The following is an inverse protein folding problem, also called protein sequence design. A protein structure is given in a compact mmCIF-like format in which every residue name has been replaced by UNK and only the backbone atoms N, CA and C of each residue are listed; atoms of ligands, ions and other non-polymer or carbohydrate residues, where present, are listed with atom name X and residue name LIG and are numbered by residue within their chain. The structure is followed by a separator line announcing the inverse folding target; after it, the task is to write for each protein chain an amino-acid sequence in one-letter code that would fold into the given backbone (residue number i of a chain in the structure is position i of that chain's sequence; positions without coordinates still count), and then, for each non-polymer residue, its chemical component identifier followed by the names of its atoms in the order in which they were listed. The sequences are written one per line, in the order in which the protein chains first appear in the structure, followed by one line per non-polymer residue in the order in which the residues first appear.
data_IF_895447041476
#
_entry.id   IF_895447041476
#
_cell.length_a   1.000
_cell.length_b   1.000
_cell.length_c   1.000
_cell.angle_alpha   90.00
_cell.angle_beta   90.00
_cell.angle_gamma   90.00
#
_symmetry.space_group_name_H-M   'P 1'
#
loop_
_entity.id
_entity.type
_entity.pdbx_description
1 polymer ?
#
# COMPACT_ATOMS: atom_id res chain seq x y z
N UNK A 1 -9.91 5.97 -9.82
CA UNK A 1 -11.34 5.09 -8.97
C UNK A 1 -12.25 5.74 -8.75
N UNK A 2 -12.95 4.50 -8.76
CA UNK A 2 -15.06 5.07 -8.03
C UNK A 2 -14.85 5.03 -6.69
N UNK A 3 -15.37 5.55 -5.99
CA UNK A 3 -15.92 5.48 -4.01
C UNK A 3 -16.29 4.03 -3.97
N UNK A 4 -16.48 3.93 -4.86
CA UNK A 4 -17.32 1.85 -4.77
C UNK A 4 -16.55 0.74 -5.07
N UNK A 5 -15.53 1.18 -6.02
CA UNK A 5 -14.36 0.65 -6.45
C UNK A 5 -12.92 0.92 -5.68
N UNK A 6 -12.89 1.82 -4.69
CA UNK A 6 -12.09 1.62 -3.33
C UNK A 6 -12.61 1.09 -2.11
N UNK A 7 -14.29 1.03 -1.77
CA UNK A 7 -14.51 0.35 -1.09
C UNK A 7 -14.19 -0.91 -1.38
N UNK A 8 -14.93 -1.45 -2.33
CA UNK A 8 -14.14 -2.83 -2.36
C UNK A 8 -12.59 -3.39 -2.73
N UNK A 9 -11.68 -2.71 -2.50
CA UNK A 9 -10.27 -2.46 -2.85
C UNK A 9 -10.33 -3.02 -1.13
N UNK A 10 -10.38 -2.16 -0.29
CA UNK A 10 -10.58 -1.89 1.03
C UNK A 10 -10.95 -3.15 1.78
N UNK A 11 -12.94 -3.79 1.13
CA UNK A 11 -13.40 -5.04 1.43
C UNK A 11 -12.24 -6.39 1.38
N UNK A 12 -11.34 -6.02 -0.20
CA UNK A 12 -10.65 -7.63 -0.61
C UNK A 12 -9.43 -7.20 0.19
N UNK A 13 -8.62 -6.21 1.02
CA UNK A 13 -7.55 -6.06 1.64
C UNK A 13 -8.12 -6.42 2.85
N UNK A 14 -9.33 -6.21 3.45
CA UNK A 14 -9.79 -6.99 4.92
C UNK A 14 -9.84 -8.48 5.25
N UNK A 15 -10.23 -8.62 3.93
CA UNK A 15 -10.97 -10.13 4.22
C UNK A 15 -9.30 -10.88 3.87
N UNK A 16 -8.23 -10.33 2.90
CA UNK A 16 -7.35 -11.18 2.93
C UNK A 16 -6.38 -11.01 3.90
N UNK A 17 -6.36 -9.90 5.16
CA UNK A 17 -5.72 -9.41 6.31
C UNK A 17 -6.21 -10.50 7.35
N UNK A 18 -7.51 -10.61 7.25
CA UNK A 18 -8.20 -11.57 8.18
C UNK A 18 -7.73 -13.08 8.19
N UNK A 19 -7.78 -13.55 7.07
CA UNK A 19 -7.55 -14.86 6.85
C UNK A 19 -5.93 -15.42 6.89
N UNK A 20 -4.61 -14.35 6.79
CA UNK A 20 -3.48 -14.00 7.39
C UNK A 20 -3.14 -13.88 8.60
N UNK A 21 -4.27 -13.61 9.45
CA UNK A 21 -3.91 -13.61 10.96
C UNK A 21 -4.78 -14.50 11.78
N UNK A 22 -5.85 -14.72 11.11
CA UNK A 22 -6.69 -16.27 11.48
C UNK A 22 -5.70 -17.45 11.53
N UNK A 23 -4.61 -17.40 10.56
CA UNK A 23 -3.78 -18.36 10.14
C UNK A 23 -2.52 -18.11 10.79
N UNK A 24 -2.23 -17.45 11.51
CA UNK A 24 -1.05 -17.10 12.35
C UNK A 24 0.56 -16.23 11.31
N UNK A 25 -0.18 -15.91 9.95
CA UNK A 25 0.49 -15.14 9.12
C UNK A 25 0.12 -13.92 9.16
N UNK A 26 -0.67 -13.41 10.20
CA UNK A 26 -0.06 -11.69 10.12
C UNK A 26 1.05 -11.07 10.28
N UNK A 27 2.39 -11.62 10.38
CA UNK A 27 3.77 -11.05 10.16
C UNK A 27 4.53 -11.36 8.91
N UNK A 28 3.71 -11.94 8.25
CA UNK A 28 4.50 -12.57 6.65
C UNK A 28 3.59 -11.95 5.42
N UNK A 29 3.16 -10.78 5.82
CA UNK A 29 3.01 -9.81 4.72
C UNK A 29 2.36 -8.47 5.34
N UNK A 30 3.17 -7.34 4.27
CA UNK A 30 3.18 -5.81 4.32
C UNK A 30 2.38 -5.23 3.41
N UNK A 31 2.00 -4.05 3.63
CA UNK A 31 1.65 -2.98 2.33
C UNK A 31 2.72 -2.32 1.47
N UNK A 32 2.28 -2.36 0.42
CA UNK A 32 3.78 -2.40 -0.21
C UNK A 32 3.40 -1.50 -1.24
N UNK A 33 4.58 -0.78 -2.12
CA UNK A 33 4.35 -0.05 -3.27
C UNK A 33 3.14 1.06 -2.86
N UNK A 34 2.50 1.54 -4.37
CA UNK A 34 1.61 2.35 -4.27
C UNK A 34 0.57 2.86 -3.39
N UNK A 35 0.30 0.85 -2.30
CA UNK A 35 -0.65 1.22 -1.06
C UNK A 35 0.37 1.63 0.18
N UNK A 36 1.30 1.49 0.32
CA UNK A 36 1.92 1.66 1.37
C UNK A 36 2.89 3.30 1.41
N UNK A 37 2.61 3.89 0.18
CA UNK A 37 2.75 5.19 -0.34
C UNK A 37 1.55 5.74 -0.20
N UNK A 38 0.42 5.42 -0.40
CA UNK A 38 -1.00 5.92 -0.09
C UNK A 38 -0.67 6.10 1.40
N UNK A 39 -0.99 5.14 2.33
CA UNK A 39 -0.90 4.88 3.71
C UNK A 39 0.19 5.56 4.73
N UNK A 40 1.12 6.14 4.00
CA UNK A 40 2.56 7.05 4.86
C UNK A 40 1.72 8.64 4.42
N UNK A 41 1.48 8.74 3.44
CA UNK A 41 0.84 10.19 2.62
C UNK A 41 -0.40 10.81 2.67
N UNK A 42 -1.44 9.65 2.68
CA UNK A 42 -2.92 9.87 2.84
C UNK A 42 -3.40 9.76 3.66
N UNK A 43 -3.04 8.56 4.58
CA UNK A 43 -3.86 7.42 5.60
C UNK A 43 -4.73 6.57 4.76
N UNK A 44 -4.48 6.55 3.64
CA UNK A 44 -5.66 5.55 2.67
C UNK A 44 -4.62 5.77 1.40
N UNK A 45 -5.44 5.11 0.44
CA UNK A 45 -5.01 5.04 -1.18
C UNK A 45 -4.75 6.37 -1.62
N UNK A 46 -3.56 6.29 -2.49
CA UNK A 46 -3.67 7.81 -2.80
C UNK A 46 -4.59 8.19 -3.99
N UNK A 47 -4.40 9.17 -3.87
CA UNK A 47 -6.17 9.65 -5.19
C UNK A 47 -6.07 9.16 -6.71
N UNK A 48 -4.47 9.29 -7.06
CA UNK A 48 -4.71 8.53 -8.22
C UNK A 48 -4.32 7.17 -8.48
N UNK A 49 -4.06 6.40 -7.32
CA UNK A 49 -4.20 4.74 -7.45
C UNK A 49 -4.87 4.29 -7.72
N UNK A 50 -5.18 2.83 -8.20
CA UNK A 50 -6.11 2.23 -8.94
C UNK A 50 -5.67 0.89 -8.67
N UNK A 51 -5.27 0.63 -7.93
CA UNK A 51 -4.65 -1.06 -7.06
C UNK A 51 -4.44 -1.02 -5.62
N UNK A 52 -4.31 -2.17 -4.94
CA UNK A 52 -4.39 -2.55 -3.57
C UNK A 52 -2.58 -3.40 -4.09
N UNK A 53 -1.69 -3.14 -3.61
CA UNK A 53 -0.22 -4.20 -3.59
C UNK A 53 -0.13 -4.31 -1.96
N UNK A 54 0.36 -5.77 -2.33
CA UNK A 54 0.90 -6.32 -0.91
C UNK A 54 2.68 -6.99 -1.40
N UNK A 55 3.12 -7.42 -0.10
CA UNK A 55 4.36 -8.25 -0.14
C UNK A 55 4.10 -9.42 0.57
N UNK A 56 3.92 -10.43 0.17
CA UNK A 56 4.11 -11.80 0.87
C UNK A 56 5.50 -12.58 0.90
N UNK A 57 5.69 -13.22 2.34
CA UNK A 57 6.54 -13.74 1.98
C UNK A 57 6.83 -15.47 1.28
N UNK A 58 7.70 -15.24 0.18
CA UNK A 58 7.46 -16.26 -0.56
C UNK A 58 7.28 -17.84 0.34
N UNK A 59 7.86 -18.39 0.76
CA UNK A 59 7.44 -19.42 1.77
C UNK A 59 6.40 -19.55 1.93
N UNK A 60 5.61 -19.20 2.25
CA UNK A 60 3.99 -18.75 2.54
C UNK A 60 3.00 -19.16 1.26
N UNK A 61 3.75 -18.81 0.07
CA UNK A 61 2.99 -18.65 -1.74
C UNK A 61 1.77 -20.10 -1.45
N UNK A 62 2.03 -21.26 -1.75
CA UNK A 62 1.21 -22.22 -1.74
C UNK A 62 0.28 -22.18 -0.92
N UNK A 63 0.54 -21.78 0.51
CA UNK A 63 -0.56 -21.50 1.91
C UNK A 63 -1.86 -20.66 1.56
N UNK A 64 -1.25 -19.39 1.15
CA UNK A 64 -2.07 -18.08 0.57
C UNK A 64 -2.64 -18.61 -0.29
N UNK A 65 -2.35 -19.33 -1.65
CA UNK A 65 -3.27 -19.76 -2.42
C UNK A 65 -4.55 -20.95 -1.79
N UNK A 66 -3.85 -22.24 -1.18
CA UNK A 66 -4.75 -22.46 -0.74
C UNK A 66 -5.73 -21.53 0.48
N UNK A 67 -5.53 -20.98 1.01
CA UNK A 67 -6.26 -20.47 1.72
C UNK A 67 -7.35 -19.33 0.81
N UNK A 68 -6.76 -18.25 -0.18
CA UNK A 68 -8.09 -18.17 -0.59
C UNK A 68 -8.65 -18.62 -1.46
N UNK A 69 -8.69 -20.07 -1.93
CA UNK A 69 -9.34 -20.60 -2.61
C UNK A 69 -10.09 -21.43 -1.91
N UNK A 70 -10.53 -21.23 -0.96
CA UNK A 70 -11.24 -21.29 0.15
C UNK A 70 -12.78 -21.02 0.33
N UNK A 71 -12.32 -20.10 -0.19
CA UNK A 71 -13.27 -18.17 -0.19
C UNK A 71 -14.29 -18.45 -1.62
N UNK A 72 -14.02 -19.49 -2.43
CA UNK A 72 -14.83 -19.64 -3.81
C UNK A 72 -16.07 -20.08 -3.52
N UNK A 73 -17.35 -19.54 -3.98
CA UNK A 73 -17.37 -19.05 -5.28
C UNK A 73 -16.92 -17.93 -5.19
N UNK A 74 -17.65 -16.95 -3.93
CA UNK A 74 -17.48 -15.57 -4.19
C UNK A 74 -15.99 -14.87 -4.77
N UNK A 75 -15.19 -15.32 -4.02
CA UNK A 75 -13.68 -14.71 -4.68
C UNK A 75 -12.97 -15.78 -4.96
N UNK A 76 -11.95 -15.14 -5.91
CA UNK A 76 -10.54 -15.70 -6.67
C UNK A 76 -9.53 -15.06 -6.68
N UNK A 77 -8.35 -16.16 -6.96
CA UNK A 77 -7.25 -16.16 -7.14
C UNK A 77 -6.56 -15.96 -8.26
N UNK A 78 -6.15 -15.68 -9.00
CA UNK A 78 -5.19 -16.11 -10.35
C UNK A 78 -3.50 -15.76 -9.87
N UNK A 79 -3.14 -17.50 -9.88
CA UNK A 79 -1.59 -17.62 -9.89
C UNK A 79 -0.67 -16.67 -11.14
N UNK A 80 0.22 -15.87 -11.27
CA UNK A 80 1.05 -15.71 -12.08
C UNK A 80 2.39 -16.53 -11.26
N UNK A 81 3.48 -16.51 -12.32
CA UNK A 81 4.61 -16.92 -11.66
C UNK A 81 5.65 -15.94 -11.08
N UNK A 82 5.57 -14.55 -10.50
CA UNK A 82 5.85 -13.34 -9.69
C UNK A 82 4.67 -13.70 -8.79
N UNK A 83 3.31 -12.59 -9.27
CA UNK A 83 2.26 -12.22 -8.74
C UNK A 83 1.03 -13.11 -8.43
N UNK A 84 0.41 -12.87 -7.65
CA UNK A 84 -0.80 -13.89 -7.57
C UNK A 84 -1.94 -12.42 -7.42
N UNK A 85 -3.48 -12.87 -8.26
CA UNK A 85 -4.14 -11.38 -8.43
C UNK A 85 -5.48 -12.10 -7.36
N UNK A 86 -5.87 -11.15 -6.51
CA UNK A 86 -7.21 -11.06 -5.70
C UNK A 86 -7.96 -10.81 -5.86
N UNK A 87 -9.20 -11.00 -6.41
CA UNK A 87 -10.33 -9.90 -6.31
C UNK A 87 -11.46 -11.14 -6.29
N UNK A 88 -12.92 -10.26 -6.73
CA UNK A 88 -14.56 -10.44 -6.13
C UNK A 88 -14.63 -11.60 -7.27
N UNK A 89 -15.87 -12.58 -7.64
CA UNK A 89 -16.57 -13.17 -8.79
C UNK A 89 -17.56 -12.38 -8.61
N UNK A 90 -18.52 -12.05 -9.71
CA UNK A 90 -19.80 -11.90 -10.09
C UNK A 90 -19.80 -13.47 -10.42
N UNK A 91 -21.14 -13.90 -9.56
CA UNK A 91 -22.11 -14.88 -9.36
C UNK A 91 -22.80 -14.53 -10.51
N UNK A 92 -23.45 -13.03 -10.60
CA UNK A 92 -24.69 -13.34 -11.22
C UNK A 92 -24.36 -12.33 -12.16
N UNK A 93 -24.07 -12.47 -13.54
CA UNK A 93 -23.84 -11.96 -14.72
C UNK A 93 -24.55 -11.33 -15.24
N UNK A 94 -26.04 -11.43 -14.93
CA UNK A 94 -27.41 -10.07 -15.33
C UNK A 94 -27.34 -8.73 -14.44
N UNK A 95 -26.92 -8.99 -13.21
CA UNK A 95 -26.79 -7.46 -12.43
C UNK A 95 -25.90 -6.76 -12.71
N UNK A 96 -26.34 -5.47 -13.47
CA UNK A 96 -25.63 -4.32 -13.80
C UNK A 96 -24.69 -3.57 -13.02
N UNK A 97 -24.69 -4.48 -12.04
CA UNK A 97 -23.79 -3.46 -10.69
C UNK A 97 -22.58 -3.44 -11.23
N UNK A 98 -21.73 -2.81 -11.83
CA UNK A 98 -20.53 -2.53 -11.93
C UNK A 98 -19.33 -2.02 -11.29
N UNK A 99 -20.22 -2.30 -9.06
CA UNK A 99 -19.62 -1.49 -8.42
C UNK A 99 -19.24 -2.71 -6.87
N UNK A 100 -20.39 -3.41 -6.66
CA UNK A 100 -20.06 -4.61 -5.66
C UNK A 100 -18.96 -6.19 -6.23
N UNK A 101 -18.95 -5.85 -7.20
CA UNK A 101 -17.78 -7.14 -7.75
C UNK A 101 -16.85 -6.62 -8.98
N UNK A 102 -15.74 -7.20 -8.84
CA UNK A 102 -14.66 -7.04 -9.57
C UNK A 102 -15.31 -7.28 -11.20
N UNK A 103 -14.91 -6.11 -12.76
CA UNK A 103 -15.10 -6.72 -13.42
C UNK A 103 -13.97 -7.32 -14.26
N UNK A 104 -14.52 -8.25 -15.61
CA UNK A 104 -13.29 -8.58 -15.99
C UNK A 104 -12.63 -7.70 -17.09
N UNK A 105 -11.27 -7.63 -17.16
CA UNK A 105 -10.58 -7.06 -18.39
C UNK A 105 -9.96 -7.61 -19.25
N UNK A 106 -10.16 -6.85 -20.44
CA UNK A 106 -9.88 -7.71 -21.65
C UNK A 106 -8.74 -8.39 -21.46
N UNK A 107 -8.83 -9.54 -22.19
CA UNK A 107 -7.89 -10.09 -22.22
C UNK A 107 -6.47 -10.85 -21.11
N UNK A 108 -7.22 -10.59 -20.42
CA UNK A 108 -6.52 -10.99 -18.75
C UNK A 108 -7.67 -12.32 -18.09
N UNK A 109 -6.73 -13.07 -17.38
CA UNK A 109 -8.07 -14.15 -16.54
C UNK A 109 -8.18 -13.43 -15.33
N UNK A 110 -7.76 -11.95 -14.72
CA UNK A 110 -8.37 -11.87 -13.28
C UNK A 110 -8.80 -10.35 -13.92
N UNK A 111 -9.83 -10.27 -13.18
CA UNK A 111 -11.02 -9.15 -12.97
C UNK A 111 -10.24 -7.63 -11.90
N UNK A 112 -11.13 -6.82 -12.38
CA UNK A 112 -10.52 -5.44 -11.12
C UNK A 112 -11.31 -4.62 -11.04
N UNK A 113 -11.39 -3.81 -9.73
CA UNK A 113 -9.87 -3.69 -8.40
C UNK A 113 -9.83 -5.61 -8.57
N UNK A 114 -8.85 -5.35 -7.90
CA UNK A 114 -7.78 -6.57 -7.59
C UNK A 114 -6.85 -6.45 -6.30
N UNK A 115 -5.98 -7.01 -5.43
CA UNK A 115 -5.10 -6.91 -5.11
C UNK A 115 -3.96 -7.44 -5.28
N UNK A 116 -3.21 -6.88 -5.97
CA UNK A 116 -1.83 -7.54 -6.38
C UNK A 116 -0.91 -7.52 -4.96
N UNK A 117 -0.29 -9.32 -5.11
CA UNK A 117 0.07 -9.88 -4.53
C UNK A 117 1.42 -10.36 -4.51
N UNK A 118 2.55 -9.17 -4.74
CA UNK A 118 3.66 -9.96 -5.00
C UNK A 118 4.62 -10.25 -3.63
N UNK A 119 5.81 -11.11 -3.68
CA UNK A 119 6.58 -11.70 -3.24
C UNK A 119 8.03 -11.55 -2.41
N UNK A 120 8.15 -11.59 -1.19
CA UNK A 120 9.69 -11.22 -1.00
C UNK A 120 10.36 -12.26 -0.25
N UNK A 121 11.79 -12.34 -0.49
CA UNK A 121 12.62 -13.73 -0.02
C UNK A 121 13.63 -13.08 1.40
N UNK A 122 13.91 -13.67 2.33
CA UNK A 122 14.29 -13.02 3.50
C UNK A 122 15.76 -14.33 3.19
N UNK A 123 17.01 -13.50 3.57
CA UNK A 123 18.11 -13.79 4.08
C UNK A 123 18.40 -13.04 5.52
N UNK A 124 19.90 -13.35 5.53
CA UNK A 124 19.91 -13.04 7.00
C UNK A 124 19.94 -11.58 7.47
N UNK A 125 20.50 -10.98 6.30
CA UNK A 125 20.62 -9.33 6.15
C UNK A 125 19.58 -8.54 5.66
N UNK A 126 18.85 -8.86 4.01
CA UNK A 126 18.03 -8.58 3.33
C UNK A 126 16.74 -9.19 3.29
N UNK A 127 15.81 -8.44 2.60
CA UNK A 127 14.50 -8.89 2.62
C UNK A 127 15.04 -8.15 1.10
N UNK A 128 14.26 -8.98 -0.15
CA UNK A 128 14.33 -9.27 -1.06
C UNK A 128 12.87 -8.91 -2.08
N UNK A 129 12.40 -8.38 -2.93
CA UNK A 129 11.14 -8.72 -3.63
C UNK A 129 11.76 -9.90 -4.71
N UNK A 130 10.83 -10.82 -4.71
CA UNK A 130 11.12 -12.19 -5.52
C UNK A 130 10.74 -11.86 -6.80
N UNK A 131 12.11 -11.80 -7.90
CA UNK A 131 11.85 -12.22 -9.32
C UNK A 131 12.13 -13.18 -10.05
N UNK A 132 11.80 -13.69 -10.99
CA UNK A 132 12.49 -14.52 -11.27
C UNK A 132 13.52 -14.28 -11.95
N UNK A 133 13.88 -13.04 -12.71
CA UNK A 133 14.83 -12.92 -13.27
C UNK A 133 15.91 -11.52 -11.82
N UNK A 134 17.08 -11.97 -11.61
CA UNK A 134 17.69 -10.98 -11.05
C UNK A 134 17.99 -9.55 -11.04
N UNK A 135 17.75 -8.86 -12.20
CA UNK A 135 18.57 -7.74 -12.95
C UNK A 135 17.78 -6.43 -12.02
N UNK A 136 16.66 -6.67 -11.99
CA UNK A 136 15.75 -5.39 -11.28
C UNK A 136 15.95 -5.32 -9.62
N UNK A 137 15.94 -6.66 -9.15
CA UNK A 137 15.65 -7.36 -7.89
C UNK A 137 16.36 -5.90 -6.69
N UNK A 138 14.57 -5.13 -6.21
CA UNK A 138 14.74 -4.32 -5.41
C UNK A 138 15.04 -5.56 -3.68
N UNK A 139 15.78 -4.96 -2.83
CA UNK A 139 16.07 -5.45 -2.01
C UNK A 139 16.29 -4.20 -0.37
N UNK A 140 16.12 -4.45 0.73
CA UNK A 140 16.10 -3.50 1.31
C UNK A 140 16.62 -4.32 2.65
N UNK A 141 17.74 -3.76 3.49
CA UNK A 141 18.41 -4.12 4.52
C UNK A 141 17.20 -4.65 5.68
N UNK A 142 17.15 -5.81 6.30
CA UNK A 142 16.31 -6.53 7.50
C UNK A 142 15.71 -5.79 8.07
N UNK A 143 16.76 -4.85 8.84
CA UNK A 143 16.08 -4.19 9.94
C UNK A 143 14.95 -2.19 9.67
N UNK A 144 15.15 -2.29 8.43
CA UNK A 144 13.91 -1.53 7.93
C UNK A 144 12.74 -1.88 7.57
N UNK A 145 12.75 -3.18 6.93
CA UNK A 145 11.53 -4.13 6.73
C UNK A 145 11.04 -4.44 8.39
N UNK A 146 11.38 -5.50 9.14
CA UNK A 146 11.55 -6.01 10.41
C UNK A 146 11.91 -5.28 11.61
N UNK A 147 11.13 -5.53 12.62
CA UNK A 147 10.10 -6.27 13.02
C UNK A 147 9.07 -5.16 12.18
N UNK A 148 7.88 -5.71 11.74
CA UNK A 148 6.45 -5.24 11.10
C UNK A 148 5.81 -4.42 11.88
N UNK A 149 5.37 -3.34 11.48
CA UNK A 149 4.24 -2.63 12.13
C UNK A 149 3.39 -1.64 11.93
N UNK A 150 1.61 -1.92 12.27
CA UNK A 150 0.23 -1.66 12.09
C UNK A 150 0.78 -0.15 11.41
N UNK A 151 0.09 0.15 10.38
CA UNK A 151 -0.23 1.49 9.42
C UNK A 151 -1.81 1.97 8.79
N UNK A 152 -1.99 2.89 8.86
CA UNK A 152 -3.51 3.53 9.23
C UNK A 152 -3.86 3.13 7.33
N UNK A 153 -4.64 2.07 6.51
CA UNK A 153 -5.02 2.52 5.43
C UNK A 153 -6.45 2.61 5.31
N UNK A 154 -7.19 3.70 5.47
CA UNK A 154 -8.45 4.40 4.87
C UNK A 154 -8.69 3.52 6.76
N UNK A 155 -10.43 2.91 7.01
CA UNK A 155 -10.68 2.93 7.93
C UNK A 155 -9.74 1.37 9.01
N UNK A 156 -9.10 0.55 8.29
CA UNK A 156 -8.11 -0.29 8.62
C UNK A 156 -7.30 0.08 9.14
N UNK A 157 -6.10 -1.20 9.81
CA UNK A 157 -4.77 -1.15 10.27
C UNK A 157 -4.24 -2.63 9.78
N UNK A 158 -2.85 -2.45 9.21
CA UNK A 158 -2.37 -3.24 8.50
C UNK A 158 -1.23 -3.04 8.97
N UNK A 159 -0.16 -4.48 8.77
CA UNK A 159 1.21 -4.83 8.12
C UNK A 159 1.82 -3.81 7.56
N UNK A 160 2.91 -2.88 7.53
CA UNK A 160 3.52 -2.84 6.98
C UNK A 160 5.02 -2.46 7.63
N UNK A 161 6.17 -2.37 6.57
CA UNK A 161 7.56 -2.09 7.12
C UNK A 161 7.56 -1.06 8.57
N UNK A 162 8.77 -1.92 9.13
CA UNK A 162 9.20 -1.22 10.28
C UNK A 162 9.37 0.40 9.94
N UNK A 163 10.23 0.81 8.63
CA UNK A 163 10.94 2.04 8.32
C UNK A 163 9.87 2.28 6.78
N UNK A 164 8.57 2.83 6.95
CA UNK A 164 8.01 2.88 5.86
C UNK A 164 8.99 3.92 4.87
N UNK A 165 8.98 5.05 5.58
CA UNK A 165 9.91 5.99 4.66
C UNK A 165 11.14 5.78 3.85
N UNK A 166 12.27 4.73 4.63
CA UNK A 166 13.41 4.22 3.99
C UNK A 166 13.10 3.19 3.10
N UNK A 167 11.79 2.65 3.57
CA UNK A 167 11.76 1.17 2.42
C UNK A 167 10.75 1.74 1.03
N UNK A 168 10.00 2.72 1.18
CA UNK A 168 10.09 3.65 0.02
C UNK A 168 10.66 4.69 -1.10
N UNK A 169 11.89 5.39 -0.18
CA UNK A 169 13.05 5.64 -0.59
C UNK A 169 13.60 4.84 -1.40
N UNK A 170 13.57 3.49 -1.35
CA UNK A 170 14.36 2.08 -2.09
C UNK A 170 14.29 2.07 -3.45
N UNK A 171 12.63 2.51 -3.62
CA UNK A 171 11.87 2.28 -4.67
C UNK A 171 11.77 3.62 -5.53
N UNK A 172 11.53 4.86 -4.40
CA UNK A 172 10.95 6.11 -5.15
C UNK A 172 11.83 6.65 -5.36
N UNK A 173 12.82 6.63 -4.65
CA UNK A 173 14.07 7.90 -4.35
C UNK A 173 13.17 9.12 -3.22
N UNK A 174 14.10 10.13 -3.28
CA UNK A 174 14.26 11.45 -2.65
C UNK A 174 13.46 12.69 -3.28
N UNK A 175 12.63 12.83 -4.19
CA UNK A 175 12.26 13.90 -4.98
C UNK A 175 10.91 14.28 -4.55
N UNK A 176 10.68 14.99 -4.48
CA UNK A 176 8.97 15.86 -4.41
C UNK A 176 8.12 16.10 -5.35
N UNK A 177 8.26 15.06 -6.28
CA UNK A 177 7.05 14.90 -7.06
C UNK A 177 6.31 13.18 -7.17
N UNK A 178 4.99 14.20 -7.54
CA UNK A 178 4.05 13.24 -7.35
C UNK A 178 3.73 12.71 -8.96
N UNK A 179 3.94 11.21 -8.87
CA UNK A 179 3.93 10.92 -10.39
C UNK A 179 2.32 9.77 -10.38
N UNK A 180 1.79 9.84 -11.73
CA UNK A 180 0.85 9.12 -11.90
C UNK A 180 1.14 7.39 -12.27
N UNK A 181 0.44 6.14 -12.18
CA UNK A 181 1.23 5.33 -12.79
C UNK A 181 1.22 5.30 -13.71
N UNK A 182 2.28 4.24 -14.75
CA UNK A 182 2.41 4.11 -16.34
C UNK A 182 1.35 3.24 -16.64
N UNK A 183 0.70 2.41 -15.80
CA UNK A 183 -0.10 1.24 -16.59
C UNK A 183 -1.58 1.44 -15.52
N UNK A 184 -2.77 1.50 -16.61
CA UNK A 184 -4.10 1.30 -15.96
C UNK A 184 -4.75 0.01 -15.47
N UNK A 185 -4.69 -0.44 -14.42
CA UNK A 185 -5.47 -1.64 -14.03
C UNK A 185 -7.10 -1.75 -14.61
N UNK A 186 -7.84 -0.66 -14.88
CA UNK A 186 -8.87 -1.16 -14.85
C UNK A 186 -8.87 -0.88 -16.71
N UNK A 187 -8.25 -0.39 -17.22
CA UNK A 187 -8.49 -0.26 -19.07
C UNK A 187 -7.36 -1.84 -19.03
N UNK A 188 -6.36 -2.39 -18.81
CA UNK A 188 -5.26 -2.70 -18.88
C UNK A 188 -4.56 -2.78 -19.81
N UNK A 189 -4.26 -1.72 -19.99
CA UNK A 189 -2.67 -0.35 -21.11
C UNK A 189 -2.01 0.48 -20.59
N UNK A 190 -1.17 0.51 -21.13
CA UNK A 190 -0.30 2.03 -20.57
C UNK A 190 -1.04 2.88 -20.33
N UNK A 191 -0.28 4.25 -19.97
CA UNK A 191 -0.51 5.56 -19.57
C UNK A 191 0.63 6.59 -19.68
N UNK A 192 0.03 7.33 -20.47
CA UNK A 192 0.84 8.87 -20.37
C UNK A 192 1.55 8.88 -18.97
N UNK A 193 2.60 8.88 -18.06
CA UNK A 193 2.55 9.10 -16.96
C UNK A 193 2.68 10.41 -16.90
N UNK A 194 2.12 11.26 -15.73
CA UNK A 194 1.65 12.51 -15.54
C UNK A 194 3.16 13.14 -14.17
N UNK A 195 3.82 13.76 -14.31
CA UNK A 195 4.34 14.12 -12.99
C UNK A 195 3.72 15.47 -12.82
N UNK A 196 3.95 16.05 -11.42
CA UNK A 196 3.49 17.11 -10.69
C UNK A 196 4.32 17.26 -9.16
N UNK A 197 4.44 18.22 -8.91
CA UNK A 197 5.18 18.91 -7.54
C UNK A 197 4.05 18.39 -6.71
N UNK A 198 4.24 17.02 -5.42
CA UNK A 198 3.51 16.64 -5.18
C UNK A 198 2.94 18.47 -3.90
N UNK A 199 3.38 19.36 -3.48
CA UNK A 199 3.04 20.76 -3.25
C UNK A 199 1.69 21.23 -3.57
N UNK A 200 1.97 20.93 -5.19
CA UNK A 200 0.83 21.51 -5.60
C UNK A 200 -0.39 20.67 -5.49
N UNK A 201 -0.30 19.89 -4.95
CA UNK A 201 -1.66 18.80 -4.91
C UNK A 201 -2.47 19.23 -3.83
N UNK A 202 -1.67 19.67 -2.34
CA UNK A 202 -2.26 20.32 -1.08
C UNK A 202 -3.44 20.71 -1.13
N UNK A 203 -3.90 21.39 -2.37
CA UNK A 203 -5.32 22.08 -2.00
C UNK A 203 -6.28 21.22 -2.49
N UNK A 204 -6.09 20.27 -3.45
CA UNK A 204 -6.98 18.73 -3.74
C UNK A 204 -7.17 17.87 -3.34
N UNK A 205 -5.96 17.74 -2.23
CA UNK A 205 -6.34 15.95 -1.65
C UNK A 205 -5.31 16.50 -0.04
N UNK A 206 -6.10 15.83 0.82
CA UNK A 206 -5.57 15.33 1.83
C UNK A 206 -3.91 15.30 2.20
N UNK A 207 -3.34 15.69 2.63
CA UNK A 207 -1.79 15.07 2.80
C UNK A 207 -1.57 14.83 4.51
N UNK A 208 -0.66 13.62 5.09
CA UNK A 208 0.00 13.67 5.90
C UNK A 208 0.99 14.20 6.38
N UNK A 209 0.86 15.31 7.62
CA UNK A 209 1.94 15.80 8.10
C UNK A 209 2.67 14.95 9.43
N UNK A 210 4.18 14.69 9.32
CA UNK A 210 4.99 14.21 10.49
C UNK A 210 5.31 15.56 11.50
N UNK A 211 5.05 14.73 13.05
CA UNK A 211 5.72 15.67 13.55
C UNK A 211 5.81 14.75 15.00
N UNK A 212 6.55 15.55 16.27
CA UNK A 212 6.64 14.75 17.53
C UNK A 212 5.22 14.53 18.07
N UNK A 213 4.95 13.36 18.35
CA UNK A 213 4.06 13.25 19.53
C UNK A 213 4.38 13.57 21.19
N UNK A 214 3.86 15.01 21.26
CA UNK A 214 4.01 15.71 22.39
C UNK A 214 5.77 15.63 23.22
N UNK A 215 6.33 16.95 23.14
CA UNK A 215 7.56 17.02 23.75
C UNK A 215 7.84 16.87 24.73
N UNK A 216 6.79 16.81 26.30
CA UNK A 216 7.33 16.32 27.31
C UNK A 216 6.90 14.75 27.76
N UNK A 217 6.98 13.99 27.01
CA UNK A 217 6.99 12.34 27.35
C UNK A 217 7.86 12.07 26.67
N UNK A 218 9.58 11.67 27.28
CA UNK A 218 10.61 11.21 26.71
C UNK A 218 10.45 9.73 26.39
N UNK A 219 9.61 9.90 24.70
CA UNK A 219 9.10 8.21 24.30
C UNK A 219 10.06 8.00 23.45
N UNK A 220 11.23 8.67 23.12
CA UNK A 220 11.95 8.10 22.14
C UNK A 220 12.94 6.59 23.06
N UNK A 221 12.86 5.55 22.41
CA UNK A 221 13.13 4.04 22.84
C UNK A 221 14.27 3.42 21.83
N UNK A 222 15.64 3.55 21.63
CA UNK A 222 16.69 2.99 21.05
C UNK A 222 16.54 4.23 19.54
N UNK A 223 16.22 3.57 18.42
CA UNK A 223 15.79 4.43 17.47
C UNK A 223 14.07 4.56 17.10
N UNK A 224 12.93 4.25 18.02
CA UNK A 224 12.03 4.56 17.91
C UNK A 224 11.32 5.84 18.69
N UNK A 225 9.97 6.44 17.79
CA UNK A 225 9.95 7.64 18.93
C UNK A 225 7.97 7.61 18.49
N UNK A 226 7.45 8.15 19.24
CA UNK A 226 6.20 8.59 19.23
C UNK A 226 5.80 9.41 18.26
N UNK A 227 5.54 9.24 16.52
CA UNK A 227 5.19 10.67 15.89
C UNK A 227 3.55 11.01 15.89
N UNK A 228 3.50 11.83 15.76
CA UNK A 228 2.34 12.13 15.49
C UNK A 228 2.15 12.33 14.10
N UNK A 229 1.01 11.75 13.54
CA UNK A 229 0.86 11.62 12.11
C UNK A 229 -0.53 12.67 11.93
N UNK A 230 -0.74 13.42 11.08
CA UNK A 230 -2.45 14.16 11.26
C UNK A 230 -2.70 14.39 9.36
N UNK A 231 -3.54 13.93 9.32
CA UNK A 231 -4.07 14.33 7.92
C UNK A 231 -4.93 15.21 7.76
N UNK A 232 -4.00 16.79 6.95
CA UNK A 232 -4.51 17.95 6.82
C UNK A 232 -4.74 18.47 5.20
N UNK A 233 -6.05 18.84 5.24
CA UNK A 233 -6.32 19.59 4.53
C UNK A 233 -6.01 20.78 4.50
N UNK A 234 -5.45 21.44 3.00
CA UNK A 234 -4.81 23.07 2.91
C UNK A 234 -6.32 23.71 1.86
N UNK A 235 -7.47 24.28 2.55
CA UNK A 235 -8.14 24.79 1.88
C UNK A 235 -7.30 26.44 1.23
N UNK A 236 -6.65 27.40 1.77
CA UNK A 236 -5.85 28.34 1.61
C UNK A 236 -5.25 28.61 2.67
N UNK A 237 -3.94 29.30 2.43
CA UNK A 237 -2.96 29.02 3.38
C UNK A 237 -3.12 30.36 3.49
N UNK A 238 -2.75 30.70 4.91
CA UNK A 238 -2.20 29.37 6.21
C UNK A 238 -2.64 28.78 6.86
N UNK A 239 -4.36 28.61 6.16
CA UNK A 239 -4.94 28.07 7.60
C UNK A 239 -5.32 26.10 6.88
N UNK A 240 -5.42 25.59 8.05
CA UNK A 240 -5.33 24.18 7.78
C UNK A 240 -6.67 23.48 8.75
N UNK A 241 -7.31 22.75 7.90
CA UNK A 241 -8.21 21.54 8.84
C UNK A 241 -7.08 20.10 9.32
N UNK A 242 -7.27 19.73 10.28
CA UNK A 242 -6.55 18.56 10.58
C UNK A 242 -8.10 17.79 10.39
N UNK A 243 -8.52 17.19 9.34
CA UNK A 243 -9.02 15.60 9.01
C UNK A 243 -8.89 15.13 10.41
N UNK A 244 -7.92 14.49 10.59
CA UNK A 244 -7.76 13.35 11.72
C UNK A 244 -6.48 13.53 12.31
N UNK A 245 -5.77 12.65 13.19
CA UNK A 245 -4.29 12.35 13.50
C UNK A 245 -4.39 11.86 14.78
N UNK A 246 -3.06 10.88 14.61
CA UNK A 246 -2.88 9.89 15.77
C UNK A 246 -1.64 9.63 16.57
N UNK A 247 -1.20 9.50 17.61
CA UNK A 247 0.51 9.13 17.60
C UNK A 247 0.52 7.99 17.46
N UNK A 248 1.65 6.92 16.56
CA UNK A 248 2.17 5.65 16.60
C UNK A 248 3.45 6.13 17.01
N UNK A 249 4.31 4.53 16.78
CA UNK A 249 5.65 4.22 16.91
C UNK A 249 6.29 4.06 15.42
N UNK A 250 7.05 4.74 15.56
CA UNK A 250 8.08 5.45 14.01
C UNK A 250 9.42 5.39 14.22
N UNK A 251 9.96 5.48 13.45
CA UNK A 251 11.66 5.75 13.54
C UNK A 251 11.82 7.05 13.58
N UNK A 252 13.05 7.70 14.37
CA UNK A 252 12.91 8.99 14.95
C UNK A 252 12.96 9.87 13.60
N UNK A 253 13.53 8.99 12.10
CA UNK A 253 13.67 9.65 11.19
C UNK A 253 12.30 10.50 10.50
N UNK A 254 11.27 9.46 10.77
CA UNK A 254 9.84 10.03 10.10
C UNK A 254 9.18 10.70 11.02
N UNK A 255 9.72 10.64 12.39
CA UNK A 255 8.75 11.80 12.84
C UNK A 255 8.77 13.55 12.67
N UNK A 256 9.85 13.60 11.70
CA UNK A 256 10.30 14.66 11.21
C UNK A 256 10.12 14.56 9.42
N UNK A 257 9.35 14.00 9.01
CA UNK A 257 9.08 13.33 7.19
C UNK A 257 8.96 14.59 6.54
N UNK A 258 10.00 14.81 5.55
CA UNK A 258 8.89 16.39 4.64
C UNK A 258 7.33 15.42 4.23
N UNK A 259 6.50 15.89 4.19
CA UNK A 259 5.23 15.65 3.73
C UNK A 259 4.90 15.80 2.47
N UNK A 260 5.88 15.95 1.11
CA UNK A 260 5.44 15.94 0.18
C UNK A 260 6.66 15.37 -0.81
N UNK A 261 7.48 14.52 0.00
CA UNK A 261 8.10 13.63 -0.79
C UNK A 261 7.80 12.39 -1.44
N UNK A 262 8.05 12.61 -3.39
CA UNK A 262 8.07 11.68 -3.85
C UNK A 262 8.85 11.60 -4.77
N UNK A 263 9.52 10.21 -5.34
CA UNK A 263 9.93 10.16 -6.61
C UNK A 263 9.26 8.66 -7.46
N UNK A 264 8.67 8.61 -8.23
CA UNK A 264 8.77 7.18 -9.32
C UNK A 264 10.20 7.14 -10.18
N UNK A 265 10.91 6.28 -9.97
CA UNK A 265 11.95 6.28 -10.64
C UNK A 265 11.12 5.45 -12.16
N UNK A 266 11.42 6.00 -13.16
CA UNK A 266 11.09 4.95 -14.66
C UNK A 266 12.74 4.66 -14.62
N UNK A 267 12.88 3.50 -14.71
CA UNK A 267 13.97 3.10 -15.62
C UNK A 267 12.98 2.86 -16.97
#
# INVERSE_FOLDING_TARGET
MSTEQLKLCRKLLQIFSDIMFVNGYGNRFMLAGGTLAGSFHHHDLAPWEDEVSLLVDITIRNRVRELVKKLTPSYSIVPTNETDKFFTRSLDTTLNSNVKFSQPVAARAWSWPYIDISYYVVNKTHVSEFRLTKTDQISWPIGIVFPLHFRPLGPGWYPAPRDPLRFLRTIYGDGIFCKSRPWSHALERPMTVITTRCHSLVYRYPFVFHDVCDEYVGVAKGDMALSMERLVNLPEFPEFSAVHGFCLAAPVENTRAETYFYDYRNE
#
